data_IF_605744803536
#
_entry.id   IF_605744803536
#
_cell.length_a   1.000
_cell.length_b   1.000
_cell.length_c   1.000
_cell.angle_alpha   90.00
_cell.angle_beta   90.00
_cell.angle_gamma   90.00
#
_symmetry.space_group_name_H-M   'P 1'
#
loop_
_entity.id
_entity.type
_entity.pdbx_description
1 polymer ?
#
# COMPACT_ATOMS: atom_id res chain seq x y z
N UNK A 1 13.47 16.05 -59.08
CA UNK A 1 13.81 16.54 -57.40
C UNK A 1 12.24 17.06 -56.97
N UNK A 2 11.35 16.44 -56.37
CA UNK A 2 10.29 17.13 -55.36
C UNK A 2 10.67 16.62 -54.01
N UNK A 3 10.97 16.91 -52.91
CA UNK A 3 11.18 17.23 -51.37
C UNK A 3 9.68 17.35 -50.64
N UNK A 4 8.55 16.25 -50.98
CA UNK A 4 7.66 16.12 -50.46
C UNK A 4 7.89 15.95 -49.24
N UNK A 5 7.75 17.41 -48.22
CA UNK A 5 8.25 17.46 -46.55
C UNK A 5 7.02 16.81 -46.15
N UNK A 6 7.29 15.75 -45.42
CA UNK A 6 5.82 15.18 -44.50
C UNK A 6 6.11 15.97 -43.66
N UNK A 7 4.51 16.33 -42.73
CA UNK A 7 4.44 17.53 -42.32
C UNK A 7 4.34 16.89 -40.88
N UNK A 8 5.10 17.36 -39.78
CA UNK A 8 5.41 16.75 -38.22
C UNK A 8 3.30 17.04 -37.72
N UNK A 9 2.67 16.56 -38.27
CA UNK A 9 1.46 17.71 -37.54
C UNK A 9 -0.06 16.72 -37.40
N UNK A 10 0.33 15.76 -37.30
CA UNK A 10 -0.80 14.77 -37.30
C UNK A 10 -1.17 14.18 -36.22
N UNK A 11 -1.93 14.31 -35.13
CA UNK A 11 -1.92 13.71 -33.56
C UNK A 11 -2.56 12.13 -34.37
N UNK A 12 -1.99 11.09 -33.93
CA UNK A 12 -2.81 10.22 -34.07
C UNK A 12 -3.87 9.70 -33.01
N UNK A 13 -5.41 9.41 -33.44
CA UNK A 13 -6.04 8.97 -32.27
C UNK A 13 -5.50 7.68 -31.59
N UNK A 14 -4.55 6.88 -32.55
CA UNK A 14 -4.10 5.78 -31.69
C UNK A 14 -3.38 6.65 -30.50
N UNK A 15 -2.65 7.56 -30.60
CA UNK A 15 -1.96 8.00 -29.27
C UNK A 15 -2.75 8.49 -27.98
N UNK A 16 -3.93 9.30 -28.30
CA UNK A 16 -5.22 9.56 -27.16
C UNK A 16 -5.62 7.84 -26.61
N UNK A 17 -5.63 7.10 -27.32
CA UNK A 17 -5.97 5.52 -27.16
C UNK A 17 -5.12 5.28 -25.85
N UNK A 18 -4.04 4.95 -26.26
CA UNK A 18 -2.76 4.76 -25.25
C UNK A 18 -2.50 5.69 -24.57
N UNK A 19 -2.95 6.97 -24.38
CA UNK A 19 -2.76 7.60 -23.23
C UNK A 19 -4.19 7.42 -22.05
N UNK A 20 -5.29 6.55 -22.61
CA UNK A 20 -6.27 6.62 -21.89
C UNK A 20 -6.14 5.45 -21.38
N UNK A 21 -5.70 4.44 -22.30
CA UNK A 21 -5.68 2.77 -21.76
C UNK A 21 -4.57 2.83 -20.76
N UNK A 22 -3.38 3.98 -20.60
CA UNK A 22 -2.49 4.05 -19.42
C UNK A 22 -3.10 4.65 -17.90
N UNK A 23 -3.65 5.81 -18.38
CA UNK A 23 -4.43 6.56 -17.22
C UNK A 23 -5.25 5.46 -16.82
N UNK A 24 -6.13 4.27 -17.27
CA UNK A 24 -7.14 3.29 -16.38
C UNK A 24 -5.98 2.34 -15.82
N UNK A 25 -4.70 1.89 -16.21
CA UNK A 25 -3.62 1.51 -15.99
C UNK A 25 -2.85 1.76 -14.86
N UNK A 26 -2.69 2.81 -14.86
CA UNK A 26 -2.58 3.70 -13.52
C UNK A 26 -3.79 3.29 -12.46
N UNK A 27 -4.72 3.96 -12.06
CA UNK A 27 -5.78 3.76 -11.37
C UNK A 27 -5.88 2.54 -10.60
N UNK A 28 -6.08 1.35 -11.18
CA UNK A 28 -6.24 -0.04 -11.35
C UNK A 28 -5.15 -0.57 -10.42
N UNK A 29 -3.55 0.04 -10.58
CA UNK A 29 -2.04 -0.17 -9.75
C UNK A 29 -2.61 0.50 -8.43
N UNK A 30 -2.83 1.96 -8.57
CA UNK A 30 -3.10 3.21 -7.68
C UNK A 30 -4.20 2.19 -6.37
N UNK A 31 -5.07 1.56 -6.97
CA UNK A 31 -6.22 0.59 -5.80
C UNK A 31 -5.34 -0.79 -5.58
N UNK A 32 -4.82 -1.19 -6.34
CA UNK A 32 -4.15 -2.46 -5.90
C UNK A 32 -3.43 -2.03 -4.97
N UNK A 33 -2.59 -0.98 -4.79
CA UNK A 33 -1.89 -0.60 -4.02
C UNK A 33 -2.04 -0.46 -2.78
N UNK A 34 -3.40 0.45 -2.90
CA UNK A 34 -4.40 0.84 -1.72
C UNK A 34 -4.89 -0.73 -0.58
N UNK A 35 -5.28 -1.99 -1.39
CA UNK A 35 -5.63 -2.84 -0.86
C UNK A 35 -4.61 -3.62 -0.43
N UNK A 36 -3.13 -3.77 -0.29
CA UNK A 36 -2.33 -4.55 -0.29
C UNK A 36 -1.47 -3.17 1.02
N UNK A 37 -1.82 -2.23 0.65
CA UNK A 37 -1.91 -1.66 2.83
C UNK A 37 -2.78 -1.77 3.41
N UNK A 38 -4.02 -2.05 3.07
CA UNK A 38 -4.81 -2.81 3.76
C UNK A 38 -4.51 -4.13 4.57
N UNK A 39 -4.26 -5.35 3.40
CA UNK A 39 -4.27 -6.43 3.69
C UNK A 39 -2.86 -6.68 4.47
N UNK A 40 -1.90 -5.74 4.27
CA UNK A 40 -0.67 -5.32 5.50
C UNK A 40 -1.19 -5.52 6.77
N UNK A 41 -2.37 -4.67 6.81
CA UNK A 41 -2.43 -4.17 8.63
C UNK A 41 -3.12 -5.29 8.93
N UNK A 42 -4.02 -5.68 7.80
CA UNK A 42 -5.10 -7.26 8.46
C UNK A 42 -4.08 -7.99 8.75
N UNK A 43 -3.31 -8.72 7.97
CA UNK A 43 -2.34 -9.94 8.58
C UNK A 43 -1.55 -9.48 9.56
N UNK A 44 -1.42 -8.10 10.16
CA UNK A 44 -0.59 -7.72 11.03
C UNK A 44 -1.31 -7.83 12.73
N UNK A 45 -2.91 -7.40 12.37
CA UNK A 45 -3.89 -7.98 13.31
C UNK A 45 -3.81 -9.18 13.93
N UNK A 46 -4.30 -9.96 12.62
CA UNK A 46 -4.55 -11.09 13.20
C UNK A 46 -3.58 -12.43 13.86
N UNK A 47 -2.03 -12.14 13.25
CA UNK A 47 -0.90 -12.47 14.11
C UNK A 47 -0.61 -12.27 14.95
N UNK A 48 -0.97 -10.78 15.22
CA UNK A 48 -0.74 -9.82 17.06
C UNK A 48 -1.62 -10.50 17.81
N UNK A 49 -3.25 -10.65 17.06
CA UNK A 49 -4.53 -11.41 17.75
C UNK A 49 -4.17 -13.00 18.43
N UNK A 50 -3.82 -13.46 17.27
CA UNK A 50 -3.69 -15.00 17.72
C UNK A 50 -2.76 -15.28 18.83
N UNK A 51 -1.23 -14.15 18.53
CA UNK A 51 -0.39 -15.13 19.57
C UNK A 51 -0.87 -14.23 21.22
N UNK A 52 -1.15 -13.12 20.98
CA UNK A 52 -1.92 -12.53 22.45
C UNK A 52 -3.00 -13.71 23.20
N UNK A 53 -3.56 -14.24 22.09
CA UNK A 53 -4.67 -14.80 22.71
C UNK A 53 -4.22 -16.47 23.23
N UNK A 54 -3.02 -17.21 22.49
CA UNK A 54 -2.67 -18.42 22.76
C UNK A 54 -1.62 -17.78 23.97
N UNK A 55 -1.14 -16.91 24.28
CA UNK A 55 -0.63 -16.77 25.68
C UNK A 55 -1.55 -16.29 26.90
N UNK A 56 -2.22 -15.49 26.28
CA UNK A 56 -3.24 -14.62 27.36
C UNK A 56 -4.70 -15.12 27.77
N UNK A 57 -5.03 -15.52 26.70
CA UNK A 57 -6.64 -15.82 26.83
C UNK A 57 -7.45 -14.89 26.60
N UNK A 58 -6.53 -13.40 26.15
CA UNK A 58 -7.84 -12.52 26.68
C UNK A 58 -7.62 -12.16 24.72
N UNK A 59 -8.92 -11.63 24.10
CA UNK A 59 -9.15 -10.92 22.62
C UNK A 59 -9.27 -9.65 23.07
N UNK A 60 -8.31 -8.95 21.88
CA UNK A 60 -8.27 -7.71 22.13
C UNK A 60 -9.15 -7.22 20.95
N UNK A 61 -9.59 -6.19 20.82
CA UNK A 61 -10.26 -5.18 19.42
C UNK A 61 -9.16 -4.93 18.42
N UNK A 62 -9.79 -5.05 16.88
CA UNK A 62 -8.62 -5.01 16.48
C UNK A 62 -7.92 -3.28 16.27
N UNK A 63 -8.65 -2.41 16.96
CA UNK A 63 -8.42 -0.73 16.97
C UNK A 63 -7.63 -0.98 18.46
N UNK A 64 -7.62 -1.63 19.45
CA UNK A 64 -6.40 -1.75 20.56
C UNK A 64 -5.21 -2.33 19.90
N UNK A 65 -5.08 -3.40 18.75
CA UNK A 65 -4.44 -3.97 18.23
C UNK A 65 -3.46 -2.94 17.57
N UNK A 66 -3.91 -1.84 16.80
CA UNK A 66 -3.14 -1.01 15.84
C UNK A 66 -2.76 -0.29 16.65
N UNK A 67 -2.80 0.06 17.80
CA UNK A 67 -2.12 1.19 18.71
C UNK A 67 -1.73 1.03 19.59
N UNK A 68 -1.93 -0.36 20.36
CA UNK A 68 -0.81 -0.79 21.69
C UNK A 68 0.74 -0.86 21.63
N UNK A 69 1.53 -0.55 22.47
CA UNK A 69 2.72 -0.83 22.08
C UNK A 69 3.35 -2.22 22.53
N UNK A 70 4.27 -2.58 22.07
CA UNK A 70 5.02 -4.08 22.30
C UNK A 70 5.21 -4.33 23.88
N UNK A 71 5.25 -3.59 24.82
CA UNK A 71 5.66 -3.31 25.87
C UNK A 71 4.61 -3.18 26.78
N UNK A 72 3.56 -2.80 26.66
CA UNK A 72 1.72 -3.62 27.08
C UNK A 72 1.74 -4.84 26.84
N UNK A 73 1.95 -4.97 25.24
CA UNK A 73 1.63 -6.48 25.34
C UNK A 73 2.48 -7.35 26.02
N UNK A 74 3.79 -7.12 26.55
CA UNK A 74 4.63 -8.06 26.94
C UNK A 74 4.20 -7.69 28.61
N UNK A 75 3.94 -7.08 29.48
CA UNK A 75 3.25 -6.86 30.40
C UNK A 75 2.09 -7.80 30.54
N UNK A 76 1.25 -8.10 29.66
CA UNK A 76 0.09 -8.97 29.52
C UNK A 76 0.10 -10.57 29.75
N UNK A 77 1.80 -10.66 29.09
CA UNK A 77 2.03 -11.74 29.29
C UNK A 77 3.15 -12.14 30.69
N UNK A 78 2.96 -11.56 31.06
CA UNK A 78 3.33 -11.57 32.99
C UNK A 78 2.78 -11.95 33.86
N UNK A 79 1.59 -11.19 33.54
CA UNK A 79 -0.16 -12.11 34.29
C UNK A 79 -0.67 -13.82 33.21
N UNK A 80 0.33 -14.24 32.60
CA UNK A 80 -0.57 -15.57 31.69
C UNK A 80 -0.90 -15.94 32.50
N UNK A 81 -2.09 -16.84 31.57
CA UNK A 81 -3.10 -17.85 32.26
C UNK A 81 -2.49 -19.54 31.57
N UNK A 82 -1.47 -19.40 30.05
CA UNK A 82 -1.26 -20.76 29.43
C UNK A 82 -0.14 -21.10 29.81
N UNK A 83 0.48 -21.15 30.77
CA UNK A 83 1.73 -21.71 31.76
C UNK A 83 2.85 -21.33 30.38
N UNK A 84 2.81 -20.35 29.64
CA UNK A 84 4.34 -20.60 28.59
C UNK A 84 5.39 -20.07 29.90
N UNK A 85 6.43 -20.33 29.61
CA UNK A 85 7.38 -20.27 30.24
C UNK A 85 8.12 -18.92 29.70
N UNK A 86 8.95 -17.60 30.99
CA UNK A 86 9.11 -16.84 30.80
C UNK A 86 10.41 -16.39 29.02
N UNK A 87 11.15 -17.26 28.42
CA UNK A 87 12.22 -17.54 27.62
C UNK A 87 10.79 -17.11 26.37
N UNK A 88 9.69 -18.16 26.37
CA UNK A 88 8.68 -18.54 25.38
C UNK A 88 8.41 -16.95 25.46
N UNK A 89 7.57 -16.52 26.27
CA UNK A 89 6.97 -15.16 26.06
C UNK A 89 8.08 -14.12 25.73
N UNK A 90 9.19 -14.33 26.13
CA UNK A 90 10.19 -13.20 25.60
C UNK A 90 10.60 -13.41 23.87
N UNK A 91 10.19 -14.60 23.46
CA UNK A 91 10.71 -14.74 21.87
C UNK A 91 9.21 -14.19 21.31
N UNK A 92 8.41 -14.51 21.92
CA UNK A 92 6.94 -13.98 21.10
C UNK A 92 7.25 -12.90 21.13
N UNK A 93 7.03 -12.08 22.09
CA UNK A 93 7.88 -10.33 22.23
C UNK A 93 8.36 -10.14 21.58
N UNK A 94 9.69 -10.55 20.54
CA UNK A 94 10.08 -10.15 19.94
C UNK A 94 9.37 -10.46 18.70
N UNK A 95 9.14 -11.42 18.07
CA UNK A 95 7.87 -11.78 17.11
C UNK A 95 7.24 -10.76 16.65
N UNK A 96 6.42 -10.16 17.72
CA UNK A 96 5.42 -9.17 17.57
C UNK A 96 6.53 -7.78 17.36
N UNK A 97 7.38 -7.78 17.80
CA UNK A 97 7.79 -6.30 17.53
C UNK A 97 8.40 -6.35 16.37
N UNK A 98 9.20 -7.54 15.58
CA UNK A 98 9.49 -7.49 14.18
C UNK A 98 8.68 -7.87 13.46
N UNK A 99 6.84 -8.11 14.06
CA UNK A 99 5.84 -8.25 12.70
C UNK A 99 5.44 -7.00 12.52
N UNK A 100 5.71 -5.88 13.97
CA UNK A 100 5.18 -4.40 13.74
C UNK A 100 6.24 -3.47 12.97
N UNK A 101 7.26 -3.74 13.13
CA UNK A 101 8.67 -3.42 12.18
C UNK A 101 8.16 -3.82 11.36
N UNK A 102 8.32 -4.78 10.52
CA UNK A 102 7.77 -5.01 8.88
C UNK A 102 6.45 -4.39 8.67
N UNK A 103 5.43 -4.65 9.04
CA UNK A 103 4.62 -3.83 9.24
C UNK A 103 4.19 -2.33 8.86
N UNK A 104 5.05 -1.88 9.72
CA UNK A 104 4.85 0.06 9.88
C UNK A 104 6.08 0.02 8.21
N UNK A 105 7.22 -0.34 8.08
CA UNK A 105 8.53 0.11 7.14
C UNK A 105 7.52 -0.43 5.75
N UNK A 106 6.71 -1.92 5.64
CA UNK A 106 5.81 -2.18 4.29
C UNK A 106 4.63 -0.56 4.36
N UNK A 107 4.21 -0.50 5.50
CA UNK A 107 2.84 0.55 5.12
C UNK A 107 3.60 1.71 4.83
N UNK A 108 4.75 2.31 5.28
CA UNK A 108 5.50 3.51 4.97
C UNK A 108 5.93 3.58 2.85
N UNK A 109 6.21 1.94 2.83
CA UNK A 109 6.03 2.64 1.29
C UNK A 109 5.23 2.05 0.64
N UNK A 110 4.60 1.31 1.04
CA UNK A 110 2.93 1.36 -0.26
C UNK A 110 2.72 3.04 -0.04
N UNK A 111 2.48 3.58 0.94
CA UNK A 111 2.00 4.88 0.86
C UNK A 111 2.39 6.11 -0.01
N UNK A 112 4.30 5.63 -0.19
CA UNK A 112 5.18 6.51 -0.32
C UNK A 112 5.15 6.25 -2.22
N UNK A 113 4.63 4.86 -2.14
CA UNK A 113 4.55 4.34 -4.07
C UNK A 113 2.97 5.03 -4.50
N UNK A 114 2.00 4.87 -3.36
CA UNK A 114 1.02 5.37 -3.85
C UNK A 114 0.89 7.40 -4.13
N UNK A 115 1.70 7.85 -3.10
CA UNK A 115 1.92 9.06 -3.69
C UNK A 115 2.81 9.36 -5.01
N UNK A 116 3.50 8.45 -5.74
CA UNK A 116 4.11 8.42 -6.91
C UNK A 116 3.22 8.06 -7.98
N UNK A 117 2.08 7.06 -7.72
CA UNK A 117 1.02 7.15 -8.51
C UNK A 117 0.06 8.05 -8.91
N UNK A 118 0.28 8.67 -7.53
CA UNK A 118 -0.73 9.83 -8.20
C UNK A 118 -0.23 11.24 -8.70
N UNK A 119 1.38 11.14 -8.45
CA UNK A 119 1.44 12.21 -9.47
C UNK A 119 2.03 11.79 -11.19
N UNK A 120 2.20 10.98 -11.07
CA UNK A 120 1.78 10.25 -12.73
C UNK A 120 0.53 10.32 -13.06
N UNK A 121 -0.52 9.73 -12.61
CA UNK A 121 -1.60 10.34 -13.01
C UNK A 121 -1.90 11.36 -13.04
N UNK A 122 -1.71 12.51 -12.39
CA UNK A 122 -1.37 13.96 -12.67
C UNK A 122 -1.15 14.18 -13.87
N UNK A 123 0.12 13.94 -14.11
CA UNK A 123 0.63 14.31 -15.53
C UNK A 123 0.18 13.20 -16.28
N UNK A 124 -0.46 11.94 -16.56
CA UNK A 124 -0.83 11.79 -17.35
C UNK A 124 -2.02 12.17 -17.86
N UNK A 125 -3.16 12.80 -16.85
CA UNK A 125 -4.25 14.01 -17.39
C UNK A 125 -4.07 14.83 -17.88
N UNK A 126 -2.52 15.53 -17.70
CA UNK A 126 -2.22 17.02 -18.35
C UNK A 126 -1.91 16.79 -20.05
N UNK A 127 -1.37 15.04 -19.95
CA UNK A 127 -0.96 15.33 -21.29
C UNK A 127 -1.73 14.57 -22.05
N UNK A 128 -3.16 14.05 -21.68
CA UNK A 128 -4.19 13.56 -22.21
C UNK A 128 -5.35 15.13 -22.91
N UNK A 129 -5.15 16.24 -21.75
CA UNK A 129 -5.71 17.88 -21.98
C UNK A 129 -4.80 18.22 -23.30
N UNK A 130 -3.57 17.75 -23.18
CA UNK A 130 -2.76 18.51 -24.46
C UNK A 130 -3.10 18.20 -26.02
N UNK A 131 -3.11 16.30 -26.24
CA UNK A 131 -3.60 16.12 -27.01
C UNK A 131 -4.69 16.12 -27.18
N UNK A 132 -5.87 16.16 -26.57
CA UNK A 132 -7.39 16.52 -27.04
C UNK A 132 -7.03 17.98 -27.72
N UNK A 133 -6.64 19.26 -26.85
CA UNK A 133 -6.44 20.70 -27.44
C UNK A 133 -5.80 20.45 -28.80
N UNK A 134 -4.82 19.88 -28.99
CA UNK A 134 -4.02 19.84 -30.29
C UNK A 134 -4.76 19.16 -31.36
N UNK A 135 -5.97 18.42 -31.25
CA UNK A 135 -6.62 17.33 -32.24
C UNK A 135 -8.20 18.10 -32.48
N UNK A 136 -8.10 19.79 -31.94
CA UNK A 136 -9.34 20.76 -31.73
C UNK A 136 -8.80 21.53 -33.10
N UNK A 137 -7.56 22.43 -32.76
CA UNK A 137 -6.56 23.23 -33.32
C UNK A 137 -6.60 23.19 -35.00
N UNK A 138 -7.80 22.32 -35.18
CA UNK A 138 -7.70 21.72 -36.85
C UNK A 138 -9.08 21.96 -37.79
#
# INVERSE_FOLDING_TARGET
>A
MSTGHAYPGTLDPSTLSIITALKMKLKERKKDLENLGKAIQEEYIEVVQSRIFTVTGVKLSDEVIRVIDTSSIMQMFEHRVHGIGPEQASAIGEEIKECRAAAMDLGKKAVEVQKNFREMLALVKAQEKIVKALSQVR
#
